data_IF_829934553302
#
_entry.id   IF_829934553302
#
_cell.length_a   1.000
_cell.length_b   1.000
_cell.length_c   1.000
_cell.angle_alpha   90.00
_cell.angle_beta   90.00
_cell.angle_gamma   90.00
#
_symmetry.space_group_name_H-M   'P 1'
#
loop_
_entity.id
_entity.type
_entity.pdbx_description
1 polymer ?
#
# COMPACT_ATOMS: atom_id res chain seq x y z
N UNK A 1 -47.47 -15.81 -39.58
CA UNK A 1 -47.19 -15.31 -37.97
C UNK A 1 -47.06 -16.50 -36.95
N UNK A 2 -47.74 -18.02 -37.07
CA UNK A 2 -47.18 -18.88 -36.42
C UNK A 2 -46.23 -19.46 -35.87
N UNK A 3 -45.35 -19.54 -37.17
CA UNK A 3 -44.03 -20.44 -37.20
C UNK A 3 -42.99 -19.12 -36.64
N UNK A 4 -42.77 -17.99 -36.29
CA UNK A 4 -42.31 -16.72 -35.90
C UNK A 4 -42.17 -17.37 -34.57
N UNK A 5 -43.46 -17.23 -33.97
CA UNK A 5 -44.09 -17.36 -32.28
C UNK A 5 -42.96 -18.51 -31.71
N UNK A 6 -42.85 -19.28 -32.56
CA UNK A 6 -42.38 -20.57 -31.64
C UNK A 6 -41.08 -20.67 -31.97
N UNK A 7 -40.23 -19.88 -33.02
CA UNK A 7 -38.70 -19.65 -33.02
C UNK A 7 -38.33 -19.13 -31.39
N UNK A 8 -39.20 -17.47 -31.00
CA UNK A 8 -39.24 -16.51 -30.15
C UNK A 8 -38.81 -17.47 -28.87
N UNK A 9 -39.85 -18.60 -28.69
CA UNK A 9 -40.33 -18.81 -27.39
C UNK A 9 -39.16 -19.77 -27.56
N UNK A 10 -38.45 -20.32 -28.45
CA UNK A 10 -36.94 -21.25 -28.42
C UNK A 10 -35.86 -20.41 -27.79
N UNK A 11 -36.11 -19.42 -28.17
CA UNK A 11 -34.73 -18.47 -28.11
C UNK A 11 -34.66 -17.81 -27.00
N UNK A 12 -35.70 -16.93 -26.28
CA UNK A 12 -36.06 -16.66 -25.22
C UNK A 12 -35.24 -17.36 -23.54
N UNK A 13 -35.06 -18.51 -23.64
CA UNK A 13 -34.52 -19.33 -22.69
C UNK A 13 -33.64 -19.44 -22.63
N UNK A 14 -32.32 -19.30 -23.40
CA UNK A 14 -31.09 -19.61 -24.02
C UNK A 14 -30.65 -17.99 -23.65
N UNK A 15 -31.69 -16.53 -24.22
CA UNK A 15 -31.02 -15.54 -23.71
C UNK A 15 -31.18 -14.95 -22.65
N UNK A 16 -32.37 -15.54 -22.04
CA UNK A 16 -32.09 -15.36 -20.56
C UNK A 16 -31.08 -15.89 -19.56
N UNK A 17 -30.73 -17.36 -19.90
CA UNK A 17 -29.49 -18.05 -19.00
C UNK A 17 -28.39 -17.21 -19.32
N UNK A 18 -27.78 -16.54 -20.49
CA UNK A 18 -27.01 -15.61 -20.94
C UNK A 18 -27.05 -14.58 -20.21
N UNK A 19 -28.14 -14.13 -20.14
CA UNK A 19 -28.27 -12.54 -19.49
C UNK A 19 -27.47 -12.85 -17.92
N UNK A 20 -28.66 -14.14 -16.96
CA UNK A 20 -28.52 -14.59 -15.91
C UNK A 20 -26.74 -14.76 -15.55
N UNK A 21 -26.06 -15.49 -16.43
CA UNK A 21 -24.49 -15.59 -16.34
C UNK A 21 -23.84 -14.69 -16.35
N UNK A 22 -23.90 -13.48 -17.53
CA UNK A 22 -23.55 -11.89 -17.60
C UNK A 22 -23.73 -11.71 -16.20
N UNK A 23 -24.95 -11.35 -15.70
CA UNK A 23 -25.14 -10.78 -14.22
C UNK A 23 -24.02 -11.45 -13.28
N UNK A 24 -23.89 -12.63 -13.35
CA UNK A 24 -23.16 -13.55 -12.40
C UNK A 24 -21.37 -13.36 -12.74
N UNK A 25 -21.42 -13.43 -13.57
CA UNK A 25 -20.03 -13.13 -13.78
C UNK A 25 -19.56 -11.45 -13.80
N UNK A 26 -20.41 -10.74 -13.77
CA UNK A 26 -20.28 -9.32 -13.65
C UNK A 26 -20.10 -9.10 -11.85
N UNK A 27 -20.34 -10.06 -10.94
CA UNK A 27 -19.97 -9.87 -9.66
C UNK A 27 -18.93 -10.78 -9.44
N UNK A 28 -18.75 -11.74 -10.41
CA UNK A 28 -17.89 -12.30 -9.60
C UNK A 28 -16.40 -11.98 -10.50
N UNK A 29 -16.09 -11.69 -11.55
CA UNK A 29 -15.43 -10.43 -12.27
C UNK A 29 -15.37 -9.29 -11.34
N UNK A 30 -15.11 -9.15 -10.22
CA UNK A 30 -14.32 -7.59 -9.93
C UNK A 30 -12.96 -7.59 -10.36
N UNK A 31 -12.68 -6.94 -11.21
CA UNK A 31 -11.20 -6.71 -11.10
C UNK A 31 -10.65 -6.23 -10.12
N UNK A 32 -9.80 -6.81 -9.61
CA UNK A 32 -9.38 -6.80 -8.56
C UNK A 32 -8.34 -5.27 -8.35
N UNK A 33 -8.87 -3.92 -7.67
CA UNK A 33 -9.15 -2.64 -8.33
C UNK A 33 -7.14 -2.36 -7.69
N UNK A 34 -6.18 -2.53 -9.02
CA UNK A 34 -5.48 -2.08 -8.91
C UNK A 34 -5.09 -0.68 -7.91
N UNK A 35 -4.83 -0.72 -7.10
CA UNK A 35 -4.39 0.46 -6.40
C UNK A 35 -3.18 1.44 -7.13
N UNK A 36 -3.49 2.19 -7.91
CA UNK A 36 -2.54 2.80 -8.68
C UNK A 36 -1.19 2.87 -8.19
N UNK A 37 -0.48 1.85 -8.54
CA UNK A 37 1.23 1.88 -7.69
C UNK A 37 1.46 3.78 -7.91
N UNK A 38 2.47 4.29 -7.20
CA UNK A 38 2.68 5.46 -7.39
C UNK A 38 3.83 5.62 -8.75
N UNK A 39 3.49 6.16 -9.32
CA UNK A 39 4.64 6.27 -10.60
C UNK A 39 5.56 6.73 -10.51
N UNK A 40 5.78 7.58 -9.25
CA UNK A 40 7.37 8.15 -8.82
C UNK A 40 7.43 6.53 -7.33
N UNK A 41 9.09 5.85 -8.19
CA UNK A 41 9.62 5.31 -7.26
C UNK A 41 11.24 5.59 -7.07
N UNK A 42 11.55 6.00 -5.92
CA UNK A 42 13.07 6.84 -5.40
C UNK A 42 13.75 6.38 -4.43
N UNK A 43 14.59 6.31 -4.59
CA UNK A 43 15.58 5.71 -3.20
C UNK A 43 15.41 6.86 -2.00
N UNK A 44 15.59 6.50 -0.73
CA UNK A 44 15.67 7.01 0.55
C UNK A 44 16.45 8.46 0.20
N UNK A 45 17.62 8.39 -0.53
CA UNK A 45 18.26 9.68 -0.59
C UNK A 45 17.96 10.56 -1.40
N UNK A 46 16.97 10.15 -2.31
CA UNK A 46 16.42 12.00 -3.27
C UNK A 46 14.93 11.97 -2.54
N UNK A 47 14.88 11.19 -1.46
CA UNK A 47 13.46 11.87 -0.45
C UNK A 47 13.74 13.13 -0.25
N UNK A 48 14.56 13.58 -0.23
CA UNK A 48 14.58 15.08 0.43
C UNK A 48 13.88 16.24 -0.58
N UNK A 49 14.49 16.13 -2.24
CA UNK A 49 13.77 16.67 -3.30
C UNK A 49 12.37 16.42 -3.81
N UNK A 50 12.00 15.31 -3.28
CA UNK A 50 10.42 15.10 -3.42
C UNK A 50 9.33 15.20 -1.93
N UNK A 51 9.63 16.67 -1.41
CA UNK A 51 8.54 16.92 -0.29
C UNK A 51 7.53 16.96 -0.65
N UNK A 52 6.51 17.08 -0.24
CA UNK A 52 4.68 17.15 -0.56
C UNK A 52 4.62 15.64 -1.56
N UNK A 53 5.18 15.19 -2.22
CA UNK A 53 4.85 14.41 -3.29
C UNK A 53 4.81 13.01 -2.47
N UNK A 54 3.27 12.43 -3.45
CA UNK A 54 3.24 11.02 -2.79
C UNK A 54 4.77 10.10 -3.95
N UNK A 55 4.97 9.56 -3.39
CA UNK A 55 6.03 8.62 -3.91
C UNK A 55 6.52 6.82 -3.06
N UNK A 56 7.07 5.90 -3.81
CA UNK A 56 7.66 4.45 -3.17
C UNK A 56 9.06 5.23 -2.83
N UNK A 57 9.03 5.21 -1.96
CA UNK A 57 10.70 5.40 -0.69
C UNK A 57 11.37 4.61 -0.44
N UNK A 58 12.19 3.43 -1.56
CA UNK A 58 13.11 2.21 -0.90
C UNK A 58 14.34 2.27 -0.59
N UNK A 59 14.90 1.66 0.30
CA UNK A 59 16.14 1.53 1.41
C UNK A 59 16.12 0.49 2.08
N UNK A 60 17.38 -0.02 2.81
CA UNK A 60 17.89 -0.91 3.47
C UNK A 60 17.50 0.23 4.96
N UNK A 61 16.20 -0.84 5.78
CA UNK A 61 16.72 -0.34 7.38
C UNK A 61 17.46 -0.78 8.39
N UNK A 62 18.36 0.23 8.34
CA UNK A 62 19.66 0.48 9.16
C UNK A 62 19.25 0.65 10.67
N UNK A 63 18.32 1.35 10.72
CA UNK A 63 17.92 0.86 12.36
C UNK A 63 16.28 0.95 12.30
N UNK A 64 16.08 0.76 13.21
CA UNK A 64 14.65 0.65 13.99
C UNK A 64 14.35 0.51 15.54
N UNK A 65 13.21 1.60 15.28
CA UNK A 65 13.35 1.28 17.05
C UNK A 65 11.85 2.00 17.65
N UNK A 66 11.14 1.49 18.82
CA UNK A 66 9.83 1.90 19.17
C UNK A 66 10.31 2.44 20.65
N UNK A 67 9.65 3.64 20.24
CA UNK A 67 9.85 4.67 22.07
C UNK A 67 8.93 4.80 22.49
N UNK A 68 8.47 4.22 23.15
CA UNK A 68 7.22 4.45 24.13
C UNK A 68 7.62 5.66 25.03
N UNK A 69 8.04 6.23 25.05
CA UNK A 69 8.62 7.91 25.94
C UNK A 69 7.98 8.87 25.15
N UNK A 70 8.01 8.86 24.04
CA UNK A 70 7.17 9.65 23.01
C UNK A 70 5.81 9.76 23.16
N UNK A 71 5.24 10.78 23.11
CA UNK A 71 3.75 11.03 22.77
C UNK A 71 3.90 10.38 21.63
N UNK A 72 2.78 9.69 21.79
CA UNK A 72 2.38 8.91 20.58
C UNK A 72 2.90 7.67 20.35
N UNK A 73 3.98 7.13 21.17
CA UNK A 73 4.41 5.80 20.82
C UNK A 73 4.88 5.20 19.49
N UNK A 74 5.68 6.15 18.99
CA UNK A 74 5.96 6.21 17.57
C UNK A 74 7.26 4.79 17.43
N UNK A 75 7.04 4.07 16.19
CA UNK A 75 8.22 3.07 15.98
C UNK A 75 8.86 4.05 14.66
N UNK A 76 9.77 4.20 14.81
CA UNK A 76 10.79 4.32 13.69
C UNK A 76 11.39 3.99 12.85
N UNK A 77 11.35 3.45 11.62
CA UNK A 77 12.40 2.53 10.77
C UNK A 77 13.22 3.62 9.64
N UNK A 78 14.65 3.59 10.29
CA UNK A 78 15.57 4.29 9.32
C UNK A 78 16.09 4.06 8.21
N UNK A 79 15.78 4.41 7.20
CA UNK A 79 16.27 4.26 5.46
C UNK A 79 17.72 4.75 5.33
N UNK A 80 19.12 3.76 4.91
CA UNK A 80 19.77 4.40 4.26
C UNK A 80 21.23 4.80 5.34
N UNK A 81 20.97 4.84 6.07
CA UNK A 81 21.86 5.31 7.81
C UNK A 81 21.06 4.60 9.00
N UNK A 82 21.83 4.57 9.85
CA UNK A 82 21.10 4.56 10.94
C UNK A 82 20.72 6.05 11.66
N UNK A 83 20.15 6.24 12.64
CA UNK A 83 19.73 7.70 13.47
C UNK A 83 20.91 7.82 13.91
N UNK A 84 21.12 9.14 14.14
CA UNK A 84 20.73 10.28 13.34
C UNK A 84 20.68 10.76 12.30
N UNK A 85 21.49 10.01 10.85
CA UNK A 85 21.91 10.23 9.78
C UNK A 85 20.79 9.86 9.33
N UNK A 86 19.80 9.49 8.67
CA UNK A 86 19.35 8.85 8.20
C UNK A 86 19.11 9.81 6.63
N UNK A 87 18.55 9.50 5.84
CA UNK A 87 18.13 10.33 4.77
C UNK A 87 16.63 10.19 5.16
N UNK A 88 16.23 9.26 4.98
CA UNK A 88 14.60 8.87 5.26
C UNK A 88 13.93 8.73 6.67
N UNK A 89 12.47 8.58 6.92
CA UNK A 89 12.07 8.02 8.16
C UNK A 89 10.76 7.10 7.82
N UNK A 90 10.35 6.08 7.92
CA UNK A 90 8.96 5.52 7.95
C UNK A 90 8.81 5.24 9.29
N UNK A 91 7.67 6.13 9.52
CA UNK A 91 7.07 6.27 11.19
C UNK A 91 6.20 5.64 11.18
N UNK A 92 5.83 4.79 12.29
CA UNK A 92 4.32 3.55 12.19
C UNK A 92 3.93 4.25 13.97
N UNK A 93 3.19 5.70 14.10
CA UNK A 93 2.47 5.67 15.33
C UNK A 93 1.98 4.84 16.04
N UNK A 94 1.98 4.57 17.46
CA UNK A 94 1.52 3.34 18.36
C UNK A 94 -0.14 3.19 18.23
N UNK A 95 -1.04 4.10 17.57
CA UNK A 95 -1.91 4.02 17.41
C UNK A 95 -2.74 3.15 16.15
N UNK A 96 -1.34 2.96 15.34
CA UNK A 96 -1.26 1.86 13.87
C UNK A 96 -0.65 0.97 14.04
N UNK A 97 0.20 1.01 14.72
CA UNK A 97 1.30 -0.27 15.55
C UNK A 97 0.21 -1.68 15.99
N UNK A 98 -0.46 -1.56 16.25
CA UNK A 98 -1.05 -3.15 16.30
C UNK A 98 -1.74 -4.03 15.13
N UNK A 99 -1.75 -2.98 13.96
CA UNK A 99 -1.97 -3.96 12.76
C UNK A 99 -0.83 -4.69 12.16
N UNK A 100 0.31 -4.75 12.75
CA UNK A 100 1.17 -5.50 12.39
C UNK A 100 1.08 -6.69 13.47
N UNK A 101 1.27 -8.31 12.61
CA UNK A 101 1.31 -9.74 13.20
C UNK A 101 2.85 -9.68 14.49
N UNK A 102 3.57 -9.26 13.43
CA UNK A 102 5.17 -8.56 14.18
C UNK A 102 5.45 -7.73 14.14
N UNK A 103 6.09 -7.21 15.99
CA UNK A 103 6.98 -5.60 15.67
C UNK A 103 7.40 -5.28 14.68
N UNK A 104 6.85 -4.18 14.13
CA UNK A 104 7.42 -3.61 12.58
C UNK A 104 8.86 -3.49 13.11
N UNK A 105 9.66 -3.19 14.29
CA UNK A 105 11.20 -2.96 14.17
C UNK A 105 11.70 -4.08 14.26
N UNK A 106 11.27 -5.35 14.72
CA UNK A 106 11.72 -6.77 14.78
C UNK A 106 11.19 -7.19 13.04
N UNK A 107 10.37 -6.65 12.36
CA UNK A 107 10.43 -7.61 11.33
C UNK A 107 10.85 -6.92 10.48
N UNK A 108 10.81 -5.22 9.88
CA UNK A 108 11.86 -4.70 8.82
C UNK A 108 13.07 -4.38 8.96
N UNK A 109 14.01 -4.36 10.35
CA UNK A 109 15.52 -4.25 10.83
C UNK A 109 16.52 -5.08 9.95
N UNK A 110 17.23 -4.70 9.20
CA UNK A 110 17.80 -5.20 8.12
C UNK A 110 17.23 -5.44 6.76
N UNK A 111 16.48 -5.45 6.65
CA UNK A 111 15.43 -5.43 5.53
C UNK A 111 15.65 -4.15 4.44
N UNK A 112 15.68 -4.79 3.08
CA UNK A 112 15.25 -4.14 1.95
C UNK A 112 13.79 -3.31 1.98
N UNK A 113 13.39 -1.96 2.02
CA UNK A 113 11.56 -1.78 2.00
C UNK A 113 11.18 -1.14 1.75
N UNK A 114 9.96 -1.13 0.61
CA UNK A 114 9.49 0.19 0.06
C UNK A 114 8.77 0.87 0.50
N UNK A 115 8.45 2.28 0.81
CA UNK A 115 7.26 2.69 1.58
C UNK A 115 6.69 3.75 1.04
N UNK A 116 5.47 3.23 0.48
CA UNK A 116 4.24 4.56 0.02
C UNK A 116 3.58 5.00 1.11
N UNK A 117 4.02 6.73 0.67
CA UNK A 117 2.74 7.86 1.13
C UNK A 117 3.32 8.74 0.49
N UNK A 118 2.62 10.12 1.23
CA UNK A 118 3.24 11.18 0.92
C UNK A 118 4.49 11.47 1.79
N UNK A 119 5.78 12.02 1.09
CA UNK A 119 6.83 12.49 2.15
C UNK A 119 6.57 13.59 2.16
N UNK A 120 6.93 14.11 3.63
CA UNK A 120 7.20 15.39 4.76
C UNK A 120 8.00 15.37 5.13
N UNK A 121 8.52 16.33 5.56
CA UNK A 121 9.83 16.94 5.92
C UNK A 121 9.63 17.19 7.55
N UNK A 122 10.33 16.63 8.53
CA UNK A 122 10.18 16.49 9.84
C UNK A 122 11.45 16.77 10.25
N UNK A 123 11.63 17.85 11.06
CA UNK A 123 12.92 18.36 11.54
C UNK A 123 13.91 18.10 10.25
N UNK A 124 14.18 18.89 9.07
CA UNK A 124 15.30 18.43 7.91
C UNK A 124 15.23 17.07 7.32
N UNK A 125 14.66 16.37 8.24
CA UNK A 125 14.30 14.66 7.77
C UNK A 125 13.29 14.06 7.24
N UNK A 126 12.84 14.02 6.16
CA UNK A 126 11.92 12.83 5.07
C UNK A 126 11.48 12.32 5.61
N UNK A 127 9.76 11.98 5.69
CA UNK A 127 9.28 11.05 6.61
C UNK A 127 8.10 10.91 5.85
N UNK A 128 7.60 9.63 5.48
CA UNK A 128 6.48 8.87 5.53
C UNK A 128 5.43 8.23 6.76
N UNK A 129 4.33 8.77 7.14
CA UNK A 129 3.60 8.43 7.83
C UNK A 129 2.97 7.39 7.26
N UNK A 130 3.52 6.04 7.96
CA UNK A 130 2.95 4.44 7.56
C UNK A 130 1.76 4.28 8.92
N UNK A 131 0.56 3.96 8.10
CA UNK A 131 -0.67 3.53 8.76
C UNK A 131 -1.33 2.14 8.42
N UNK A 132 -0.53 1.50 7.94
CA UNK A 132 -1.36 -0.34 7.36
C UNK A 132 0.08 -0.93 7.16
N UNK A 133 0.36 -2.04 7.17
CA UNK A 133 1.14 -2.78 6.65
C UNK A 133 1.29 -3.01 5.32
N UNK A 134 0.40 -2.86 4.08
CA UNK A 134 0.38 -2.41 2.98
C UNK A 134 1.10 -1.65 2.18
N UNK A 135 1.23 -0.33 2.99
CA UNK A 135 2.55 0.52 2.80
C UNK A 135 3.35 0.19 2.80
N UNK A 136 4.41 -1.02 3.22
CA UNK A 136 5.24 -1.57 3.02
C UNK A 136 5.20 -2.72 2.38
N UNK A 137 6.06 -2.60 1.26
CA UNK A 137 7.01 -3.86 0.22
C UNK A 137 8.10 -4.58 0.76
N UNK A 138 8.55 -5.55 1.36
CA UNK A 138 9.70 -6.25 1.87
C UNK A 138 10.33 -6.55 0.19
N UNK A 139 11.64 -6.30 -0.20
CA UNK A 139 12.03 -6.74 -1.50
C UNK A 139 13.03 -8.32 -1.39
#
# INVERSE_FOLDING_TARGET
MKHFRKWILRLMPVLAVVMVAGLILSRVYRPESREAEPDLQITAFDASDHIGERAVVCGIVESADYIPAIRGEPTFLNLGHPHPDQPFTAVIWGEDRARWPVPPEERYLTRRICVTGTIRDHRGTPQIRVREPRQIREQ
#
